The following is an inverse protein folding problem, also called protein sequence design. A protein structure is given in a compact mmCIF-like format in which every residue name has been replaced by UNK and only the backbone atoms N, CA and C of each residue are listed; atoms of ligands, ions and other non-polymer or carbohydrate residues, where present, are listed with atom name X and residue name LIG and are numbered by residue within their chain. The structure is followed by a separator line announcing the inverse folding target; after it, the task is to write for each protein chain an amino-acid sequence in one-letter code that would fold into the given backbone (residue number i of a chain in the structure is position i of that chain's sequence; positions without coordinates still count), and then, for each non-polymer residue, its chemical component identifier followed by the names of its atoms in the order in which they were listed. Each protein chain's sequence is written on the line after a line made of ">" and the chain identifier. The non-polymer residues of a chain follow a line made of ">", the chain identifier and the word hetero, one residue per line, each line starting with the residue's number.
data_IF_681384037217
#
_entry.id   IF_681384037217
#
_cell.length_a   1.000
_cell.length_b   1.000
_cell.length_c   1.000
_cell.angle_alpha   90.00
_cell.angle_beta   90.00
_cell.angle_gamma   90.00
#
_symmetry.space_group_name_H-M   'P 1'
#
loop_
_entity.id
_entity.type
_entity.pdbx_description
1 polymer ?
#
# COMPACT_ATOMS: atom_id res chain seq x y z
N UNK A 1 1.03 -27.06 -3.31
CA UNK A 1 0.18 -26.13 -2.49
C UNK A 1 -1.19 -25.45 -2.20
N UNK A 2 -1.77 -26.05 -1.88
CA UNK A 2 -3.47 -26.44 -1.60
C UNK A 2 -4.02 -24.78 -0.81
N UNK A 3 -5.12 -24.37 -2.02
CA UNK A 3 -5.60 -23.03 -1.45
C UNK A 3 -6.96 -24.28 -1.09
N UNK A 4 -7.39 -24.32 0.15
CA UNK A 4 -8.51 -25.18 0.64
C UNK A 4 -9.30 -23.94 1.10
N UNK A 5 -10.76 -23.62 -0.31
CA UNK A 5 -11.52 -23.05 0.39
C UNK A 5 -11.93 -24.36 1.42
N UNK A 6 -11.90 -24.03 2.52
CA UNK A 6 -12.64 -25.00 3.77
C UNK A 6 -13.26 -24.28 4.27
N UNK A 7 -14.94 -25.50 4.11
CA UNK A 7 -15.75 -24.99 5.29
C UNK A 7 -15.64 -24.11 7.04
N UNK A 8 -16.16 -22.76 6.76
CA UNK A 8 -15.95 -21.96 7.81
C UNK A 8 -15.41 -22.44 9.51
N UNK A 9 -15.90 -23.82 9.70
CA UNK A 9 -16.35 -23.68 10.64
C UNK A 9 -14.89 -25.32 11.38
N UNK A 10 -14.45 -25.86 10.88
CA UNK A 10 -13.11 -27.12 11.11
C UNK A 10 -12.37 -26.39 11.12
N UNK A 11 -11.55 -25.10 10.48
CA UNK A 11 -10.20 -24.97 10.46
C UNK A 11 -9.79 -23.85 11.67
N UNK A 12 -10.53 -23.38 11.93
CA UNK A 12 -10.76 -22.02 12.76
C UNK A 12 -9.80 -22.88 14.52
N UNK A 13 -10.19 -23.99 14.72
CA UNK A 13 -9.72 -24.53 16.31
C UNK A 13 -8.32 -25.30 15.75
N UNK A 14 -7.59 -25.32 14.78
CA UNK A 14 -5.98 -25.68 14.25
C UNK A 14 -5.23 -24.75 14.43
N UNK A 15 -5.24 -23.67 14.03
CA UNK A 15 -4.71 -22.67 13.55
C UNK A 15 -4.55 -21.69 14.44
N UNK A 16 -5.14 -21.55 15.82
CA UNK A 16 -5.41 -20.32 16.58
C UNK A 16 -3.92 -19.68 17.21
N UNK A 17 -3.29 -20.12 17.24
CA UNK A 17 -1.84 -19.56 17.28
C UNK A 17 -1.10 -18.54 16.51
N UNK A 18 -1.16 -18.75 15.40
CA UNK A 18 -0.46 -18.47 14.17
C UNK A 18 -1.24 -17.42 13.51
N UNK A 19 -2.83 -17.37 13.55
CA UNK A 19 -3.46 -16.68 12.68
C UNK A 19 -3.66 -14.98 13.33
N UNK A 20 -3.21 -14.02 12.55
CA UNK A 20 -3.83 -12.62 13.04
C UNK A 20 -4.86 -12.01 12.97
N UNK A 21 -5.49 -12.93 11.03
CA UNK A 21 -6.53 -11.55 10.95
C UNK A 21 -7.89 -13.02 10.39
N UNK A 22 -8.79 -12.86 9.79
CA UNK A 22 -9.36 -13.63 8.78
C UNK A 22 -10.42 -12.59 7.93
N UNK A 23 -9.88 -12.55 6.76
CA UNK A 23 -10.92 -11.75 5.52
C UNK A 23 -12.04 -12.82 5.46
N UNK A 24 -12.78 -12.05 5.25
CA UNK A 24 -14.14 -13.08 5.07
C UNK A 24 -14.66 -12.92 3.84
N UNK A 25 -14.34 -12.24 2.99
CA UNK A 25 -14.92 -12.52 1.28
C UNK A 25 -13.80 -11.93 0.54
N UNK A 26 -12.91 -12.22 -0.34
CA UNK A 26 -12.47 -11.30 -1.00
C UNK A 26 -13.31 -11.17 -2.47
N UNK A 27 -13.46 -9.49 -2.85
CA UNK A 27 -13.92 -8.87 -4.02
C UNK A 27 -15.11 -9.32 -4.29
N UNK A 28 -16.16 -8.41 -3.51
CA UNK A 28 -17.41 -8.92 -3.60
C UNK A 28 -17.49 -7.84 -5.54
N UNK A 29 -18.32 -9.03 -6.51
CA UNK A 29 -17.88 -8.68 -7.88
C UNK A 29 -19.59 -8.77 -8.35
N UNK A 30 -20.12 -8.08 -9.70
CA UNK A 30 -20.70 -8.67 -9.84
C UNK A 30 -21.85 -7.21 -9.80
N UNK A 31 -22.71 -7.01 -10.81
CA UNK A 31 -24.17 -5.98 -10.64
C UNK A 31 -25.31 -6.45 -9.83
N UNK A 32 -25.03 -7.83 -9.16
CA UNK A 32 -25.73 -7.83 -7.68
C UNK A 32 -25.73 -7.54 -6.52
N UNK A 33 -24.20 -7.11 -6.91
CA UNK A 33 -24.05 -6.24 -5.12
C UNK A 33 -24.87 -5.07 -5.00
N UNK A 34 -24.90 -5.23 -3.61
CA UNK A 34 -25.67 -4.13 -2.79
C UNK A 34 -25.33 -3.80 -1.51
N UNK A 35 -25.28 -2.76 -1.24
CA UNK A 35 -25.05 -2.73 0.69
C UNK A 35 -25.85 -3.57 1.46
N UNK A 36 -27.17 -3.81 1.54
CA UNK A 36 -28.35 -4.30 2.52
C UNK A 36 -27.50 -5.59 2.67
N UNK A 37 -27.32 -6.89 1.11
CA UNK A 37 -27.04 -7.98 1.42
C UNK A 37 -25.52 -7.93 2.32
N UNK A 38 -24.29 -7.03 1.37
CA UNK A 38 -23.39 -7.39 2.72
C UNK A 38 -23.13 -7.09 3.80
N UNK A 39 -23.97 -5.78 4.01
CA UNK A 39 -24.25 -5.90 5.49
C UNK A 39 -24.49 -6.96 6.51
N UNK A 40 -25.87 -7.77 5.93
CA UNK A 40 -26.47 -8.82 6.09
C UNK A 40 -25.91 -9.95 6.72
N UNK A 41 -24.91 -10.73 5.22
CA UNK A 41 -24.35 -11.88 5.14
C UNK A 41 -23.08 -11.32 5.76
N UNK A 42 -22.03 -10.44 5.58
CA UNK A 42 -20.56 -9.95 6.25
C UNK A 42 -20.37 -9.99 7.78
N UNK A 43 -21.13 -9.62 7.74
CA UNK A 43 -21.81 -9.29 9.60
C UNK A 43 -21.92 -10.66 10.10
N UNK A 44 -22.81 -11.01 9.90
CA UNK A 44 -23.47 -12.52 10.53
C UNK A 44 -22.22 -13.42 10.17
N UNK A 45 -21.19 -13.25 9.29
CA UNK A 45 -20.27 -14.22 9.20
C UNK A 45 -18.87 -13.40 10.40
N UNK A 46 -18.94 -12.61 10.48
CA UNK A 46 -18.11 -11.54 11.77
C UNK A 46 -18.02 -11.95 12.69
N UNK A 47 -19.58 -12.04 13.03
CA UNK A 47 -20.74 -12.44 14.33
C UNK A 47 -19.64 -13.91 14.55
N UNK A 48 -19.89 -15.05 13.73
CA UNK A 48 -19.67 -16.13 13.70
C UNK A 48 -18.21 -16.32 14.02
N UNK A 49 -17.18 -15.40 13.42
CA UNK A 49 -15.84 -15.45 13.55
C UNK A 49 -15.29 -15.20 14.99
N UNK A 50 -16.07 -14.43 15.15
CA UNK A 50 -15.58 -13.51 16.27
C UNK A 50 -16.11 -14.35 17.51
N UNK A 51 -17.17 -15.32 17.47
CA UNK A 51 -17.42 -15.76 18.64
C UNK A 51 -16.72 -17.62 18.73
N UNK A 52 -15.96 -17.86 17.67
CA UNK A 52 -15.34 -18.79 17.47
C UNK A 52 -13.62 -18.43 17.99
N UNK A 53 -13.33 -17.37 17.67
CA UNK A 53 -11.96 -16.61 18.19
C UNK A 53 -11.75 -15.31 18.27
N UNK A 54 -12.00 -15.09 19.57
CA UNK A 54 -12.22 -13.52 20.07
C UNK A 54 -10.82 -13.09 19.79
N UNK A 55 -9.79 -13.51 19.27
CA UNK A 55 -8.37 -13.30 19.46
C UNK A 55 -7.50 -12.64 18.31
N UNK A 56 -8.73 -12.83 17.27
CA UNK A 56 -8.29 -12.65 15.88
C UNK A 56 -8.99 -11.68 14.83
N UNK A 57 -8.34 -10.67 14.32
CA UNK A 57 -8.62 -9.21 13.61
C UNK A 57 -9.81 -9.93 12.60
N UNK A 58 -10.75 -9.27 12.23
CA UNK A 58 -11.60 -9.74 11.50
C UNK A 58 -11.46 -8.07 10.30
N UNK A 59 -11.78 -8.90 8.94
CA UNK A 59 -11.12 -8.14 8.03
C UNK A 59 -12.31 -8.10 7.01
N UNK A 60 -13.03 -6.87 7.04
CA UNK A 60 -14.17 -6.62 6.19
C UNK A 60 -13.95 -5.86 4.98
N UNK A 61 -13.91 -6.55 3.71
CA UNK A 61 -13.51 -5.96 2.39
C UNK A 61 -14.56 -4.53 1.84
N UNK A 62 -14.63 -4.43 1.35
CA UNK A 62 -15.28 -3.43 0.54
C UNK A 62 -16.45 -3.77 -0.56
N UNK A 63 -17.06 -3.13 -1.52
CA UNK A 63 -18.09 -3.70 -2.96
C UNK A 63 -17.46 -2.92 -4.06
N UNK A 64 -17.21 -3.36 -5.18
CA UNK A 64 -16.51 -3.30 -6.04
C UNK A 64 -15.47 -3.29 -6.18
N UNK A 65 -15.23 -5.02 -6.26
CA UNK A 65 -14.11 -5.63 -6.51
C UNK A 65 -12.93 -4.92 -5.02
N UNK A 66 -13.43 -5.25 -3.91
CA UNK A 66 -12.90 -4.33 -2.74
C UNK A 66 -12.67 -2.90 -2.45
N UNK A 67 -12.52 -2.31 -3.91
CA UNK A 67 -12.31 -0.43 -4.06
C UNK A 67 -12.95 0.32 -3.19
N UNK A 68 -14.45 -0.13 -2.71
CA UNK A 68 -15.43 1.20 -2.34
C UNK A 68 -15.56 0.84 -1.43
N UNK A 69 -15.30 1.60 -0.18
CA UNK A 69 -16.03 1.38 1.36
C UNK A 69 -16.82 2.89 1.62
N UNK A 70 -16.67 3.48 0.53
CA UNK A 70 -17.92 4.92 0.76
C UNK A 70 -18.97 4.48 1.56
N UNK A 71 -19.78 3.56 1.38
CA UNK A 71 -21.02 3.17 1.92
C UNK A 71 -21.01 3.73 3.36
N UNK A 72 -19.89 3.33 4.02
CA UNK A 72 -19.54 3.42 5.52
C UNK A 72 -19.97 4.56 6.18
N UNK A 73 -19.59 5.82 4.72
CA UNK A 73 -19.37 6.96 5.29
C UNK A 73 -21.35 7.42 6.16
N UNK A 74 -22.18 6.50 5.29
CA UNK A 74 -23.73 6.86 5.82
C UNK A 74 -24.18 6.01 6.63
N UNK A 75 -23.60 4.70 6.80
CA UNK A 75 -23.93 3.60 8.15
C UNK A 75 -22.06 3.23 8.30
N UNK A 76 -22.04 3.60 9.64
CA UNK A 76 -21.06 2.30 9.98
C UNK A 76 -21.89 0.91 10.58
N UNK A 77 -21.02 -0.27 10.92
CA UNK A 77 -21.91 -1.31 12.03
C UNK A 77 -21.75 -1.02 13.36
N UNK A 78 -23.01 -1.55 13.73
CA UNK A 78 -23.43 -1.71 15.15
C UNK A 78 -22.17 -2.00 16.03
N UNK A 79 -21.14 -2.69 15.52
CA UNK A 79 -20.14 -3.19 16.30
C UNK A 79 -19.17 -3.57 16.15
N UNK A 80 -17.76 -3.23 16.44
CA UNK A 80 -16.38 -3.72 15.91
C UNK A 80 -15.65 -4.86 16.73
N UNK A 81 -16.37 -5.41 17.31
CA UNK A 81 -16.25 -6.53 17.61
C UNK A 81 -14.97 -6.39 18.66
N UNK A 82 -15.42 -6.12 19.84
CA UNK A 82 -14.55 -5.94 20.60
C UNK A 82 -12.47 -5.25 20.41
N UNK A 83 -12.86 -4.15 19.76
CA UNK A 83 -11.65 -3.52 18.46
C UNK A 83 -10.92 -4.71 17.59
N UNK A 84 -11.82 -5.62 16.88
CA UNK A 84 -10.90 -6.24 16.29
C UNK A 84 -11.33 -6.21 14.77
N UNK A 85 -12.40 -5.17 14.57
CA UNK A 85 -12.73 -4.74 13.17
C UNK A 85 -11.23 -3.85 12.53
N UNK A 86 -11.21 -4.58 11.39
CA UNK A 86 -10.31 -4.23 10.33
C UNK A 86 -11.13 -3.76 8.88
N UNK A 87 -11.05 -2.62 8.45
CA UNK A 87 -11.55 -2.82 6.65
C UNK A 87 -10.34 -3.19 6.00
N UNK A 88 -10.90 -3.47 4.68
CA UNK A 88 -9.87 -4.12 3.87
C UNK A 88 -10.51 -3.24 2.46
N UNK A 89 -8.90 -2.88 1.72
CA UNK A 89 -9.61 -2.33 0.35
C UNK A 89 -8.37 -2.74 -0.80
N UNK A 90 -8.57 -2.67 -1.77
CA UNK A 90 -7.99 -3.01 -2.89
C UNK A 90 -7.68 -1.71 -3.64
N UNK A 91 -6.24 -1.76 -4.61
CA UNK A 91 -6.01 -0.87 -5.30
C UNK A 91 -5.00 -1.23 -6.66
N UNK A 92 -5.32 -0.97 -7.75
CA UNK A 92 -4.66 -1.09 -8.91
C UNK A 92 -4.59 0.30 -9.88
N UNK A 93 -3.37 -0.28 -10.80
CA UNK A 93 -3.57 1.25 -11.61
C UNK A 93 -4.77 1.06 -12.51
N UNK A 94 -5.89 0.31 -12.87
CA UNK A 94 -6.54 -0.05 -13.25
C UNK A 94 -8.23 0.01 -12.23
N UNK A 95 -7.69 0.32 -11.35
CA UNK A 95 -9.04 0.50 -10.45
C UNK A 95 -9.90 1.71 -10.42
N UNK A 96 -9.39 2.46 -11.93
CA UNK A 96 -10.31 3.81 -12.15
C UNK A 96 -9.71 3.91 -14.07
N UNK A 97 -9.53 5.02 -14.98
CA UNK A 97 -9.24 4.80 -15.97
C UNK A 97 -7.57 4.67 -16.17
N UNK A 98 -6.96 3.49 -16.87
CA UNK A 98 -6.11 3.71 -16.47
C UNK A 98 -5.30 4.09 -18.05
N UNK A 99 -5.73 5.09 -19.03
CA UNK A 99 -5.02 5.67 -19.86
C UNK A 99 -4.28 6.53 -19.13
N UNK A 100 -4.80 7.32 -17.86
CA UNK A 100 -4.66 8.57 -17.33
C UNK A 100 -2.76 8.09 -17.22
N UNK A 101 -2.49 7.27 -16.97
CA UNK A 101 -1.07 7.11 -16.15
C UNK A 101 -0.29 7.61 -17.51
N UNK A 102 -0.78 7.14 -18.38
CA UNK A 102 0.68 7.32 -19.62
C UNK A 102 0.15 8.96 -20.56
N UNK A 103 -1.29 9.27 -20.41
CA UNK A 103 -0.94 10.87 -21.43
C UNK A 103 -1.13 12.18 -20.25
N UNK A 104 -1.16 11.86 -18.88
CA UNK A 104 -0.87 13.59 -18.29
C UNK A 104 0.02 13.11 -17.27
N UNK A 105 0.57 14.28 -16.73
CA UNK A 105 1.90 14.30 -15.89
C UNK A 105 1.97 13.56 -14.35
N UNK A 106 2.32 12.89 -14.51
CA UNK A 106 2.50 12.04 -13.36
C UNK A 106 1.94 12.73 -11.63
N UNK A 107 2.40 13.87 -11.19
CA UNK A 107 2.16 14.61 -10.53
C UNK A 107 0.92 14.62 -10.32
N UNK A 108 -0.08 15.17 -11.19
CA UNK A 108 -1.28 15.05 -11.63
C UNK A 108 -1.83 14.21 -11.65
N UNK A 109 -1.43 13.10 -11.85
CA UNK A 109 -2.24 11.80 -11.72
C UNK A 109 -2.12 11.32 -10.39
N UNK A 110 -1.14 10.94 -9.62
CA UNK A 110 -0.93 10.41 -8.16
C UNK A 110 -2.23 11.37 -7.77
N UNK A 111 -2.19 12.54 -7.85
CA UNK A 111 -2.87 14.03 -7.16
C UNK A 111 -4.76 13.45 -7.19
N UNK A 112 -4.93 12.97 -8.48
CA UNK A 112 -6.65 12.38 -8.71
C UNK A 112 -6.43 11.27 -8.12
N UNK A 113 -5.82 10.03 -8.25
CA UNK A 113 -5.67 9.02 -7.70
C UNK A 113 -5.68 8.97 -6.10
N UNK A 114 -5.08 9.61 -5.90
CA UNK A 114 -4.50 9.32 -3.88
C UNK A 114 -6.00 10.46 -3.82
N UNK A 115 -6.77 11.16 -4.05
CA UNK A 115 -8.23 11.79 -3.86
C UNK A 115 -8.79 10.91 -3.78
N UNK A 116 -9.29 10.22 -4.89
CA UNK A 116 -10.16 9.19 -5.34
C UNK A 116 -10.16 8.13 -4.42
N UNK A 117 -8.89 8.01 -3.95
CA UNK A 117 -8.79 6.60 -2.98
C UNK A 117 -9.29 7.10 -1.30
N UNK A 118 -8.83 8.44 -0.88
CA UNK A 118 -9.05 8.72 0.10
C UNK A 118 -10.82 9.24 0.11
N UNK A 119 -11.29 9.33 -1.35
CA UNK A 119 -13.02 9.27 -0.95
C UNK A 119 -13.44 7.97 -0.96
N UNK A 120 -12.86 7.04 -1.76
CA UNK A 120 -13.55 5.85 -1.28
C UNK A 120 -13.25 4.93 -0.37
N UNK A 121 -12.30 5.45 0.48
CA UNK A 121 -11.31 4.21 1.06
C UNK A 121 -10.68 5.14 2.27
N UNK A 122 -9.35 6.37 1.87
CA UNK A 122 -8.39 6.39 2.79
C UNK A 122 -9.33 7.61 4.39
N UNK A 123 -10.93 8.05 3.70
CA UNK A 123 -11.34 8.63 5.05
C UNK A 123 -11.50 7.90 6.38
N UNK A 124 -11.63 6.37 6.39
CA UNK A 124 -11.42 5.62 7.74
C UNK A 124 -10.44 6.32 8.18
N UNK A 125 -9.37 6.19 8.05
CA UNK A 125 -8.10 6.76 8.61
C UNK A 125 -7.78 8.06 9.06
N UNK A 126 -8.86 9.01 8.48
CA UNK A 126 -8.61 10.53 8.53
C UNK A 126 -9.15 11.58 9.39
N UNK A 127 -10.92 10.00 9.61
CA UNK A 127 -11.97 10.99 10.25
C UNK A 127 -11.58 10.97 12.07
N UNK A 128 -12.59 11.97 12.44
CA UNK A 128 -12.25 11.85 14.04
C UNK A 128 -11.87 10.68 15.22
N UNK A 129 -13.26 9.83 14.37
CA UNK A 129 -13.00 8.02 14.74
C UNK A 129 -12.33 7.04 13.56
N UNK A 130 -10.81 7.14 13.62
CA UNK A 130 -10.49 6.36 12.61
C UNK A 130 -10.72 4.89 12.76
N UNK A 131 -10.66 4.10 11.94
CA UNK A 131 -10.90 2.52 11.91
C UNK A 131 -9.50 2.49 11.34
N UNK A 132 -8.94 1.53 11.53
CA UNK A 132 -7.75 0.40 10.69
C UNK A 132 -7.99 -0.27 9.21
N UNK A 133 -7.09 0.34 8.50
CA UNK A 133 -7.91 0.12 7.12
C UNK A 133 -6.65 -0.75 6.56
N UNK A 134 -6.58 -2.01 5.97
CA UNK A 134 -5.57 -3.05 5.13
C UNK A 134 -5.61 -2.82 3.86
N UNK A 135 -4.80 -2.41 3.43
CA UNK A 135 -4.39 -2.44 1.52
C UNK A 135 -4.37 -3.71 1.38
N UNK A 136 -5.17 -4.33 1.32
CA UNK A 136 -5.21 -6.27 1.16
C UNK A 136 -4.92 -6.49 0.19
N UNK A 137 -5.07 -5.69 -0.79
CA UNK A 137 -4.77 -6.01 -2.29
C UNK A 137 -4.29 -4.95 -3.65
N UNK A 138 -2.62 -4.70 -3.83
CA UNK A 138 -2.13 -4.11 -4.61
C UNK A 138 -1.94 -5.23 -5.56
N UNK A 139 -1.09 -4.87 -6.76
CA UNK A 139 -0.19 -5.23 -8.00
C UNK A 139 0.18 -4.32 -8.94
N UNK A 140 1.52 -4.82 -10.04
CA UNK A 140 2.06 -4.28 -11.05
C UNK A 140 2.41 -5.53 -11.74
N UNK A 141 2.90 -5.15 -13.26
CA UNK A 141 4.01 -5.92 -13.81
C UNK A 141 5.39 -5.91 -13.27
N UNK A 142 5.51 -7.03 -12.65
CA UNK A 142 6.93 -7.21 -12.16
C UNK A 142 8.08 -7.37 -13.67
N UNK A 143 7.62 -7.34 -14.68
CA UNK A 143 8.36 -7.76 -16.09
C UNK A 143 8.87 -5.97 -15.75
N UNK A 144 8.30 -4.96 -14.92
CA UNK A 144 8.54 -3.60 -15.45
C UNK A 144 8.64 -2.77 -16.78
N UNK A 145 7.71 -3.53 -17.71
CA UNK A 145 7.79 -2.93 -18.86
C UNK A 145 6.34 -1.92 -19.21
N UNK A 146 5.46 -1.86 -18.07
CA UNK A 146 3.52 -1.56 -18.33
C UNK A 146 4.35 -0.04 -17.69
N UNK A 147 3.83 1.42 -18.28
CA UNK A 147 3.96 2.15 -17.74
C UNK A 147 3.16 2.91 -16.99
N UNK A 148 2.35 2.07 -17.41
CA UNK A 148 1.13 2.67 -16.14
C UNK A 148 1.07 2.52 -15.15
N UNK A 149 1.59 1.07 -14.72
CA UNK A 149 1.53 0.10 -13.38
C UNK A 149 3.17 0.84 -12.87
N UNK A 150 3.94 1.09 -13.44
CA UNK A 150 5.07 1.61 -12.93
C UNK A 150 4.69 3.13 -12.38
N UNK A 151 4.17 4.05 -13.14
CA UNK A 151 3.61 5.43 -12.73
C UNK A 151 2.34 5.32 -11.47
N UNK A 152 1.80 4.30 -11.56
CA UNK A 152 0.71 3.66 -10.10
C UNK A 152 1.60 3.52 -9.18
N UNK A 153 2.62 2.58 -9.59
CA UNK A 153 3.52 2.14 -7.90
C UNK A 153 4.07 2.91 -7.56
N UNK A 154 4.18 4.20 -8.14
CA UNK A 154 5.29 5.01 -7.82
C UNK A 154 4.13 6.01 -6.33
N UNK A 155 2.93 6.67 -7.46
CA UNK A 155 2.16 7.16 -6.35
C UNK A 155 1.81 6.46 -5.04
N UNK A 156 1.23 5.04 -5.33
CA UNK A 156 0.64 4.18 -4.65
C UNK A 156 2.06 4.03 -3.30
N UNK A 157 2.90 3.78 -3.64
CA UNK A 157 4.36 3.28 -2.43
C UNK A 157 4.51 4.96 -1.39
N UNK A 158 4.46 6.03 -2.29
CA UNK A 158 4.40 7.55 -1.68
C UNK A 158 3.15 7.49 -0.72
N UNK A 159 1.71 7.23 -1.05
CA UNK A 159 0.57 7.11 -0.24
C UNK A 159 0.37 6.56 1.15
N UNK A 160 0.95 5.32 0.70
CA UNK A 160 1.17 3.99 2.02
C UNK A 160 2.24 4.39 3.02
N UNK A 161 3.34 4.56 2.43
CA UNK A 161 4.96 5.40 3.32
C UNK A 161 3.85 6.34 3.84
N UNK A 162 3.58 7.58 3.19
CA UNK A 162 2.84 8.71 3.85
C UNK A 162 1.43 8.45 5.24
N UNK A 163 0.93 7.76 4.85
CA UNK A 163 -0.16 7.31 5.58
C UNK A 163 0.10 5.85 6.65
N UNK A 164 1.07 5.44 6.43
CA UNK A 164 1.73 4.37 7.18
C UNK A 164 0.90 3.21 7.18
N UNK A 165 0.31 2.81 6.15
CA UNK A 165 -0.53 1.30 5.99
C UNK A 165 -0.01 0.30 6.26
N UNK A 166 -0.73 -0.35 6.60
CA UNK A 166 -0.20 -2.13 6.20
C UNK A 166 -1.12 -2.34 4.97
N UNK A 167 -0.39 -3.48 4.26
CA UNK A 167 -0.50 -3.44 2.88
C UNK A 167 -0.38 -5.06 2.60
N UNK A 168 -0.68 -5.91 1.82
CA UNK A 168 -0.56 -7.41 1.36
C UNK A 168 -0.39 -6.77 -0.60
N UNK A 169 0.60 -7.49 -1.06
CA UNK A 169 1.31 -6.91 -2.43
C UNK A 169 0.27 -8.74 -3.27
N UNK A 170 -0.16 -8.39 -4.53
CA UNK A 170 -0.08 -9.45 -4.97
C UNK A 170 0.92 -9.22 -6.11
N UNK A 171 1.35 -9.95 -6.27
CA UNK A 171 1.67 -11.86 -5.28
C UNK A 171 2.90 -12.49 -5.59
N UNK A 172 2.87 -13.22 -4.79
CA UNK A 172 4.03 -13.87 -4.32
C UNK A 172 4.23 -15.11 -5.64
N UNK A 173 3.32 -15.78 -5.95
CA UNK A 173 3.74 -16.44 -7.40
C UNK A 173 4.16 -16.28 -8.43
N UNK A 174 5.09 -16.99 -8.75
CA UNK A 174 5.64 -16.59 -10.69
C UNK A 174 4.77 -17.61 -11.55
N UNK A 175 3.97 -18.47 -11.12
CA UNK A 175 3.38 -19.59 -12.07
C UNK A 175 2.52 -20.15 -11.15
N UNK A 176 1.15 -20.61 -12.15
CA UNK A 176 0.36 -21.87 -11.41
C UNK A 176 0.02 -22.97 -11.66
N UNK A 177 0.51 -23.94 -10.89
CA UNK A 177 -0.01 -25.21 -10.78
C UNK A 177 -1.31 -25.62 -12.52
N UNK A 178 -2.47 -24.46 -11.89
CA UNK A 178 -3.66 -25.05 -13.14
C UNK A 178 -3.97 -23.48 -12.67
N UNK A 179 -4.23 -22.47 -14.13
CA UNK A 179 -4.70 -20.96 -14.18
C UNK A 179 -6.30 -20.78 -15.55
N UNK A 180 -6.87 -20.75 -15.36
CA UNK A 180 -7.82 -20.81 -16.55
C UNK A 180 -7.44 -21.65 -17.63
N UNK A 181 -7.45 -23.24 -17.23
CA UNK A 181 -7.51 -24.22 -18.21
C UNK A 181 -6.12 -24.21 -18.30
N UNK A 182 -5.07 -23.50 -18.47
CA UNK A 182 -3.62 -23.35 -18.44
C UNK A 182 -3.16 -23.86 -17.55
N UNK A 183 -2.16 -25.03 -17.69
CA UNK A 183 -1.30 -25.76 -16.50
C UNK A 183 0.38 -24.90 -16.59
N UNK A 184 0.65 -24.53 -15.79
CA UNK A 184 1.93 -23.91 -15.64
C UNK A 184 1.59 -22.47 -16.39
N UNK A 185 0.67 -21.72 -16.02
CA UNK A 185 0.51 -20.49 -16.53
C UNK A 185 1.18 -19.41 -15.48
N UNK A 186 2.01 -18.86 -16.16
CA UNK A 186 2.79 -17.56 -15.56
C UNK A 186 2.18 -16.69 -15.11
N UNK A 187 2.36 -16.25 -13.92
CA UNK A 187 1.85 -14.88 -13.55
C UNK A 187 2.96 -13.72 -13.35
N UNK A 188 2.85 -13.02 -14.17
CA UNK A 188 4.06 -12.31 -14.34
C UNK A 188 3.69 -10.87 -13.13
N UNK A 189 2.44 -10.84 -11.96
CA UNK A 189 2.47 -9.54 -11.64
C UNK A 189 3.03 -10.61 -10.25
N UNK A 190 3.46 -11.47 -9.85
CA UNK A 190 4.86 -12.17 -9.39
C UNK A 190 5.98 -12.12 -8.80
N UNK A 191 5.95 -11.68 -7.80
CA UNK A 191 7.70 -11.14 -7.04
C UNK A 191 8.63 -12.31 -7.42
N UNK A 192 8.32 -13.50 -7.61
CA UNK A 192 8.89 -14.51 -7.61
C UNK A 192 8.99 -15.28 -9.61
N UNK A 193 10.23 -15.50 -10.08
CA UNK A 193 9.79 -15.65 -10.98
C UNK A 193 9.34 -17.31 -11.88
N UNK A 194 9.18 -17.23 -13.29
CA UNK A 194 8.41 -18.59 -13.55
C UNK A 194 8.74 -19.91 -12.78
N UNK A 195 10.09 -19.45 -12.43
CA UNK A 195 10.68 -21.19 -11.96
C UNK A 195 10.67 -21.03 -10.51
N UNK A 196 10.42 -19.93 -9.76
CA UNK A 196 9.74 -19.60 -8.44
C UNK A 196 11.60 -19.81 -7.70
N UNK A 197 12.68 -19.39 -8.66
CA UNK A 197 14.17 -19.23 -7.97
C UNK A 197 14.79 -17.88 -8.04
N UNK A 198 14.51 -16.72 -8.52
CA UNK A 198 14.82 -15.61 -8.68
C UNK A 198 13.68 -14.57 -8.53
N UNK A 199 13.76 -13.01 -7.89
CA UNK A 199 13.33 -11.79 -7.78
C UNK A 199 12.68 -11.80 -9.41
N UNK A 200 11.58 -11.82 -10.02
CA UNK A 200 11.34 -11.31 -11.65
C UNK A 200 11.55 -9.74 -11.37
N UNK A 201 11.19 -9.02 -10.71
CA UNK A 201 12.14 -7.83 -10.73
C UNK A 201 13.19 -7.51 -10.24
N UNK A 202 14.56 -7.16 -10.79
CA UNK A 202 15.42 -7.36 -9.44
C UNK A 202 15.68 -5.86 -8.32
N UNK A 203 14.47 -4.75 -9.30
CA UNK A 203 14.50 -3.75 -8.13
C UNK A 203 13.45 -3.12 -7.22
N UNK A 204 12.82 -4.49 -7.39
CA UNK A 204 11.46 -4.98 -6.25
C UNK A 204 11.89 -4.82 -4.92
N UNK A 205 13.29 -5.30 -4.57
CA UNK A 205 13.27 -5.31 -3.13
C UNK A 205 13.74 -3.67 -2.32
N UNK A 206 14.50 -3.07 -3.06
CA UNK A 206 15.08 -1.14 -2.93
C UNK A 206 13.85 -0.36 -2.90
N UNK A 207 12.52 -0.81 -4.19
CA UNK A 207 11.69 -0.04 -4.18
C UNK A 207 10.39 -0.24 -3.14
N UNK A 208 10.50 -1.49 -2.41
CA UNK A 208 9.39 -1.76 -0.95
C UNK A 208 10.25 -1.76 -0.33
N UNK A 209 11.70 -1.32 0.25
CA UNK A 209 12.15 -1.30 1.47
C UNK A 209 11.86 -0.10 2.52
N UNK A 210 11.21 1.37 2.04
CA UNK A 210 10.41 1.96 2.99
C UNK A 210 9.88 1.36 3.39
N UNK A 211 9.05 0.52 2.66
CA UNK A 211 7.26 0.02 3.50
C UNK A 211 7.65 -0.35 4.03
N UNK A 212 8.99 -1.48 4.05
CA UNK A 212 8.81 -2.50 5.37
C UNK A 212 9.55 -2.14 6.61
N UNK A 213 10.09 -0.78 6.74
CA UNK A 213 10.22 -0.47 7.79
C UNK A 213 9.22 0.16 8.82
N UNK A 214 9.22 0.51 10.02
CA UNK A 214 8.42 1.16 11.01
C UNK A 214 8.94 3.00 10.08
N UNK A 215 7.78 3.36 9.83
CA UNK A 215 7.57 4.58 9.48
C UNK A 215 6.82 5.84 10.21
N UNK A 216 6.33 5.22 10.92
CA UNK A 216 5.60 6.13 12.38
C UNK A 216 5.78 4.80 13.28
N UNK A 217 6.26 5.73 14.41
CA UNK A 217 6.32 4.99 15.48
C UNK A 217 5.49 5.77 16.82
N UNK A 218 4.16 5.60 17.13
CA UNK A 218 3.73 5.99 18.06
C UNK A 218 3.73 6.03 19.45
N UNK A 219 4.75 5.10 19.67
CA UNK A 219 4.88 5.19 20.92
C UNK A 219 6.29 5.84 21.40
N UNK A 220 7.22 6.18 20.14
CA UNK A 220 8.64 6.90 19.56
C UNK A 220 8.78 8.13 20.48
N UNK A 221 9.51 8.55 21.70
CA UNK A 221 9.90 9.80 22.32
C UNK A 221 10.86 10.20 21.66
N UNK A 222 11.68 9.92 20.51
CA UNK A 222 12.85 10.70 19.37
C UNK A 222 11.82 11.56 18.91
N UNK A 223 13.11 12.64 18.30
CA UNK A 223 13.18 13.82 17.82
C UNK A 223 12.72 13.22 16.13
N UNK A 224 11.87 13.79 15.56
CA UNK A 224 11.44 13.27 14.10
C UNK A 224 12.37 14.08 13.29
N UNK A 225 12.90 13.21 12.04
CA UNK A 225 13.70 13.50 11.60
C UNK A 225 13.27 13.38 9.82
N UNK A 226 13.84 13.82 9.26
CA UNK A 226 13.02 13.31 7.76
C UNK A 226 13.74 12.43 6.98
N UNK A 227 13.41 12.29 5.87
CA UNK A 227 14.62 11.07 4.54
C UNK A 227 13.94 11.61 3.47
N UNK A 228 15.08 11.99 2.27
CA UNK A 228 14.62 12.52 1.34
C UNK A 228 14.60 10.89 0.24
N UNK A 229 13.59 10.45 -0.08
CA UNK A 229 13.60 9.07 -0.74
C UNK A 229 13.32 9.15 -2.24
N UNK A 230 13.54 8.84 -3.34
CA UNK A 230 13.62 8.56 -4.49
C UNK A 230 12.31 7.60 -4.52
N UNK A 231 11.10 7.46 -5.19
CA UNK A 231 10.31 6.41 -4.93
C UNK A 231 10.38 5.71 -6.06
N UNK A 232 10.63 6.43 -6.99
CA UNK A 232 11.11 5.51 -8.57
C UNK A 232 11.95 4.29 -8.42
N UNK A 233 13.41 5.12 -8.10
CA UNK A 233 14.76 3.98 -7.99
C UNK A 233 14.58 3.30 -6.68
N UNK A 234 14.02 3.79 -5.14
CA UNK A 234 14.03 3.10 -4.57
C UNK A 234 15.03 3.64 -3.27
N UNK A 235 15.80 4.94 -3.76
CA UNK A 235 17.03 5.09 -3.52
C UNK A 235 17.03 6.29 -2.56
N UNK A 236 17.44 6.24 -1.40
CA UNK A 236 17.68 8.14 -0.37
C UNK A 236 18.65 8.68 -1.21
N UNK A 237 17.88 10.08 -1.57
CA UNK A 237 19.38 11.11 -1.59
C UNK A 237 20.26 11.23 0.03
N UNK A 238 21.89 11.69 -0.17
CA UNK A 238 22.79 11.32 0.46
C UNK A 238 23.60 12.66 0.00
N UNK A 239 24.27 13.32 1.36
CA UNK A 239 25.39 13.85 1.30
C UNK A 239 26.60 13.82 0.94
N UNK A 240 27.48 13.75 0.37
CA UNK A 240 28.99 13.90 0.32
C UNK A 240 29.78 14.56 1.05
N UNK A 241 31.06 14.07 0.98
CA UNK A 241 31.97 15.46 1.87
C UNK A 241 31.85 17.22 1.05
N UNK A 242 31.62 16.71 0.03
CA UNK A 242 31.75 18.14 -0.57
C UNK A 242 30.38 18.67 -1.05
N UNK A 243 29.13 18.31 -0.18
CA UNK A 243 28.40 18.94 -0.09
C UNK A 243 27.26 18.78 -1.33
N UNK A 244 27.55 17.64 -2.36
CA UNK A 244 26.67 17.55 -2.88
C UNK A 244 25.56 16.26 -2.97
N UNK A 245 24.42 16.59 -3.48
CA UNK A 245 23.66 15.42 -3.12
C UNK A 245 24.10 14.16 -4.44
N UNK A 246 24.00 13.49 -3.81
CA UNK A 246 23.85 11.52 -4.61
C UNK A 246 22.70 10.69 -4.10
N UNK A 247 22.35 9.66 -5.17
CA UNK A 247 21.22 8.89 -4.61
C UNK A 247 22.32 7.21 -4.28
N UNK A 248 21.71 7.02 -3.32
CA UNK A 248 22.12 5.64 -2.88
C UNK A 248 21.02 4.97 -2.34
N UNK A 249 21.94 3.64 -1.96
CA UNK A 249 20.83 2.25 -1.28
C UNK A 249 20.70 3.27 0.62
N UNK A 250 19.74 2.57 0.95
CA UNK A 250 18.95 2.94 1.90
C UNK A 250 20.14 2.32 3.59
N UNK A 251 21.03 2.01 3.03
CA UNK A 251 21.26 1.72 4.36
C UNK A 251 22.53 2.66 5.36
N UNK A 252 22.46 4.11 4.64
CA UNK A 252 22.56 5.00 5.51
C UNK A 252 21.61 6.21 5.07
N UNK A 253 20.76 6.29 6.03
CA UNK A 253 19.94 7.93 5.81
C UNK A 253 20.60 8.95 6.42
N UNK A 254 20.54 9.57 5.46
CA UNK A 254 20.89 11.01 5.84
C UNK A 254 19.63 12.05 6.23
N UNK A 255 19.49 12.46 7.54
CA UNK A 255 18.65 13.41 8.24
C UNK A 255 18.06 14.69 7.77
N UNK A 256 16.60 15.02 7.68
CA UNK A 256 16.67 16.55 7.49
C UNK A 256 15.54 16.37 8.55
N UNK A 257 15.54 17.95 8.27
CA UNK A 257 14.53 18.52 9.26
C UNK A 257 13.70 19.82 8.49
N UNK A 258 12.46 19.84 8.46
CA UNK A 258 11.33 20.22 7.80
C UNK A 258 10.61 20.67 9.04
N UNK A 259 10.02 22.59 8.64
CA UNK A 259 9.67 23.08 9.46
C UNK A 259 7.95 23.66 9.09
N UNK A 260 7.63 22.85 7.93
CA UNK A 260 6.50 22.99 7.21
C UNK A 260 6.53 23.98 5.98
N UNK A 261 5.65 24.63 5.42
CA UNK A 261 5.55 25.05 4.10
C UNK A 261 6.40 26.28 3.69
N UNK A 262 7.10 26.84 3.08
CA UNK A 262 7.87 28.17 3.34
C UNK A 262 8.85 27.92 4.13
N UNK A 263 9.62 27.00 4.30
CA UNK A 263 10.68 26.85 5.34
C UNK A 263 11.65 25.99 5.04
N UNK A 264 13.28 26.05 5.33
CA UNK A 264 14.09 25.62 4.62
C UNK A 264 14.27 24.11 4.71
N UNK A 265 13.98 23.10 4.22
CA UNK A 265 14.39 21.91 4.41
C UNK A 265 16.07 21.98 4.95
N UNK A 266 16.36 21.39 5.77
CA UNK A 266 17.78 21.47 6.72
C UNK A 266 18.71 20.08 6.44
N UNK A 267 19.79 20.05 6.58
CA UNK A 267 20.75 18.86 6.86
C UNK A 267 20.85 18.65 8.45
N UNK A 268 20.57 17.97 8.95
CA UNK A 268 20.53 17.55 10.94
C UNK A 268 22.03 18.45 11.05
N UNK A 269 22.33 18.50 11.67
CA UNK A 269 23.53 18.37 12.73
C UNK A 269 24.32 19.38 11.81
N UNK A 270 23.50 20.57 11.16
CA UNK A 270 24.43 21.19 10.39
C UNK A 270 23.61 23.03 9.74
N UNK A 271 24.41 23.87 9.14
CA UNK A 271 23.31 24.93 8.93
C UNK A 271 23.02 24.97 7.76
N UNK A 272 23.37 23.93 6.83
CA UNK A 272 22.95 23.60 5.36
C UNK A 272 21.70 23.51 4.98
N UNK A 273 21.14 23.86 4.00
CA UNK A 273 19.97 23.24 3.30
C UNK A 273 19.55 23.17 1.95
N UNK A 274 18.74 22.75 1.70
CA UNK A 274 18.52 22.12 0.11
C UNK A 274 18.08 23.71 -0.50
N UNK A 275 18.82 23.87 -1.74
CA UNK A 275 18.76 24.99 -2.37
C UNK A 275 18.54 24.43 -4.20
N UNK A 276 17.33 24.70 -4.49
CA UNK A 276 17.18 24.67 -6.26
C UNK A 276 17.99 25.61 -6.57
N UNK A 277 18.86 25.23 -7.66
CA UNK A 277 19.65 25.93 -8.57
C UNK A 277 19.15 25.68 -10.01
N UNK A 278 19.03 26.29 -10.78
CA UNK A 278 18.74 26.61 -12.24
C UNK A 278 19.85 26.36 -13.23
N UNK A 279 19.75 25.18 -13.74
CA UNK A 279 21.19 25.10 -14.84
C UNK A 279 19.89 24.79 -16.47
N UNK A 280 19.79 26.33 -16.80
CA UNK A 280 19.06 26.39 -18.19
C UNK A 280 17.55 26.61 -17.76
N UNK A 281 16.99 26.59 -19.42
CA UNK A 281 15.87 26.78 -19.52
C UNK A 281 14.94 25.18 -18.85
N UNK A 282 14.67 25.10 -17.94
CA UNK A 282 13.89 24.53 -17.24
C UNK A 282 14.31 22.92 -16.92
N UNK A 283 15.15 22.91 -16.33
CA UNK A 283 16.08 21.87 -15.63
C UNK A 283 16.26 22.56 -14.32
N UNK A 284 15.37 22.05 -12.42
CA UNK A 284 16.12 22.54 -11.73
C UNK A 284 16.51 21.46 -11.38
N UNK A 285 18.08 21.81 -10.47
CA UNK A 285 18.72 20.59 -9.64
C UNK A 285 18.59 20.97 -8.04
N UNK A 286 18.73 20.05 -7.10
CA UNK A 286 18.56 20.12 -5.58
C UNK A 286 20.14 19.99 -5.55
N UNK A 287 20.59 21.10 -4.59
CA UNK A 287 22.11 21.59 -3.89
C UNK A 287 21.78 21.23 -2.85
N UNK A 288 23.09 21.24 -2.02
CA UNK A 288 22.91 21.99 -0.54
C UNK A 288 23.42 23.18 -0.58
N UNK A 289 23.25 24.28 -0.37
CA UNK A 289 23.94 25.09 0.16
C UNK A 289 23.79 26.57 2.11
#
# INVERSE_FOLDING_TARGET
>A
MFIIQVGVYKTIDLIKTYMVGMSLRNELRGTRQNEHDRYKYILRGAREVHQANPNVLILLSGLTWGTDLSFLKMKSPESNFDNKLVYETHWYSFSGDSKIWELQPLNRVCAKATKWFNDQNGFLISNDNPFPLFLGEFGFDQRGEKQADNGFLTCLVAYVAERDLDWGLWALQGSYYHREGNIGAEETFGVLDFNWKHLRNPTFQRRFRLLQTMIQDPNSNLSKSYILYHLQSGQCVQVNSKNELHMRDFKKLTKWSYGGDGTPVRLMGSALCLKAVVLGFHQWFLMIA
#
